data_IF_189961609300
#
_entry.id   IF_189961609300
#
_cell.length_a   1.000
_cell.length_b   1.000
_cell.length_c   1.000
_cell.angle_alpha   90.00
_cell.angle_beta   90.00
_cell.angle_gamma   90.00
#
_symmetry.space_group_name_H-M   'P 1'
#
loop_
_entity.id
_entity.type
_entity.pdbx_description
1 polymer ?
#
# COMPACT_ATOMS: atom_id res chain seq x y z
N UNK A 1 23.41 15.82 -12.68
CA UNK A 1 21.47 15.98 -12.85
C UNK A 1 21.59 14.97 -11.68
N UNK A 2 20.41 15.23 -11.15
CA UNK A 2 20.05 14.32 -9.96
C UNK A 2 19.03 13.00 -10.60
N UNK A 3 19.30 12.34 -10.11
CA UNK A 3 18.69 10.71 -10.40
C UNK A 3 17.70 10.75 -9.58
N UNK A 4 15.93 10.09 -10.15
CA UNK A 4 15.28 9.98 -9.03
C UNK A 4 16.05 8.26 -8.40
N UNK A 5 15.66 9.15 -7.10
CA UNK A 5 15.87 7.55 -6.25
C UNK A 5 15.06 7.35 -5.22
N UNK A 6 13.50 7.79 -5.44
CA UNK A 6 12.51 7.12 -4.61
C UNK A 6 11.10 7.64 -5.94
N UNK A 7 10.53 6.24 -5.87
CA UNK A 7 9.19 6.21 -6.50
C UNK A 7 8.11 6.37 -6.02
N UNK A 8 6.56 6.59 -6.25
CA UNK A 8 5.44 6.58 -5.49
C UNK A 8 4.70 6.10 -6.36
N UNK A 9 3.96 5.24 -6.26
CA UNK A 9 2.73 5.27 -7.56
C UNK A 9 1.38 4.51 -6.94
N UNK A 10 0.92 5.03 -6.94
CA UNK A 10 -1.01 5.18 -6.74
C UNK A 10 -1.72 4.77 -8.25
N UNK A 11 -1.39 4.44 -9.74
CA UNK A 11 -1.96 4.12 -10.28
C UNK A 11 -2.86 2.57 -10.29
N UNK A 12 -4.16 2.97 -10.53
CA UNK A 12 -4.77 1.28 -10.31
C UNK A 12 -4.33 0.40 -12.08
N UNK A 13 -3.86 1.13 -12.62
CA UNK A 13 -3.62 0.59 -14.06
C UNK A 13 -2.11 0.00 -14.16
N UNK A 14 -2.42 -1.97 -14.18
CA UNK A 14 -0.90 -2.31 -14.00
C UNK A 14 0.07 -2.09 -14.62
N UNK A 15 -0.38 -1.62 -16.22
CA UNK A 15 0.53 -1.46 -17.64
C UNK A 15 1.38 -0.09 -17.02
N UNK A 16 1.52 0.42 -15.86
CA UNK A 16 2.21 1.35 -15.07
C UNK A 16 3.69 0.85 -14.47
N UNK A 17 3.60 -0.69 -14.19
CA UNK A 17 4.62 -1.13 -13.43
C UNK A 17 5.57 -1.55 -14.90
N UNK A 18 5.29 -1.47 -15.84
CA UNK A 18 6.15 -2.07 -17.23
C UNK A 18 7.39 -0.68 -17.64
N UNK A 19 7.00 0.31 -17.38
CA UNK A 19 8.22 1.88 -17.04
C UNK A 19 9.20 1.74 -15.58
N UNK A 20 8.53 0.67 -14.50
CA UNK A 20 9.46 0.87 -12.99
C UNK A 20 10.80 0.33 -13.43
N UNK A 21 10.85 -1.22 -14.38
CA UNK A 21 12.14 -1.91 -14.20
C UNK A 21 13.58 -0.90 -15.34
N UNK A 22 12.51 -0.17 -15.73
CA UNK A 22 13.84 1.23 -16.24
C UNK A 22 14.42 1.86 -16.20
N UNK A 23 13.84 2.07 -14.81
CA UNK A 23 14.86 3.27 -13.24
C UNK A 23 15.50 2.38 -12.95
N UNK A 24 16.23 2.13 -13.06
CA UNK A 24 17.99 1.66 -12.76
C UNK A 24 18.45 2.75 -11.48
N UNK A 25 18.27 3.64 -11.31
CA UNK A 25 18.59 4.73 -10.39
C UNK A 25 17.47 4.38 -8.97
N UNK A 26 16.65 3.78 -8.90
CA UNK A 26 15.61 3.42 -7.69
C UNK A 26 16.16 2.88 -6.63
N UNK A 27 15.80 3.33 -5.16
CA UNK A 27 16.47 2.89 -3.85
C UNK A 27 15.20 2.59 -3.34
N UNK A 28 14.27 3.61 -3.63
CA UNK A 28 12.77 3.21 -2.66
C UNK A 28 11.93 3.24 -3.71
N UNK A 29 10.89 1.81 -3.72
CA UNK A 29 9.61 2.23 -4.30
C UNK A 29 8.36 1.99 -3.56
N UNK A 30 7.31 2.88 -3.60
CA UNK A 30 6.16 2.51 -2.88
C UNK A 30 4.76 2.32 -3.81
N UNK A 31 4.56 1.71 -3.39
CA UNK A 31 3.47 0.60 -4.16
C UNK A 31 2.25 1.03 -2.97
N UNK A 32 0.99 2.38 -3.59
CA UNK A 32 -0.74 2.43 -2.92
C UNK A 32 -1.51 1.44 -3.48
N UNK A 33 -1.26 0.41 -4.54
CA UNK A 33 -2.47 0.25 -5.47
C UNK A 33 -2.03 -1.72 -4.69
N UNK A 34 -2.96 -2.57 -4.86
CA UNK A 34 -3.17 -3.63 -4.86
C UNK A 34 -3.25 -4.60 -6.32
N UNK A 35 -3.32 -3.67 -7.43
CA UNK A 35 -3.85 -4.31 -8.67
C UNK A 35 -2.59 -4.67 -9.05
N UNK A 36 -1.44 -4.89 -8.54
CA UNK A 36 0.18 -5.47 -9.21
C UNK A 36 0.14 -7.31 -9.26
N UNK A 37 0.91 -7.67 -10.00
CA UNK A 37 1.20 -8.98 -10.25
C UNK A 37 2.42 -9.15 -9.88
N UNK A 38 2.96 -10.55 -8.91
CA UNK A 38 4.45 -11.04 -8.60
C UNK A 38 5.59 -10.94 -9.95
N UNK A 39 5.30 -10.94 -10.91
CA UNK A 39 6.57 -11.05 -12.36
C UNK A 39 6.36 -9.41 -12.03
N UNK A 40 6.12 -8.70 -12.16
CA UNK A 40 5.86 -7.21 -12.46
C UNK A 40 6.86 -6.89 -11.10
N UNK A 41 6.88 -7.19 -9.63
CA UNK A 41 7.81 -6.94 -8.68
C UNK A 41 8.98 -7.61 -8.88
N UNK A 42 9.48 -9.34 -9.56
CA UNK A 42 10.19 -9.44 -9.79
C UNK A 42 11.23 -8.70 -10.93
N UNK A 43 10.43 -8.69 -12.49
CA UNK A 43 10.98 -7.99 -13.03
C UNK A 43 11.59 -6.50 -12.84
N UNK A 44 10.94 -6.07 -11.89
CA UNK A 44 11.84 -4.54 -11.01
C UNK A 44 12.55 -4.76 -9.98
N UNK A 45 12.56 -6.35 -9.66
CA UNK A 45 14.06 -6.53 -9.31
C UNK A 45 15.03 -6.79 -9.95
N UNK A 46 15.34 -7.47 -11.06
CA UNK A 46 15.77 -7.86 -11.84
C UNK A 46 16.79 -6.83 -12.33
N UNK A 47 16.13 -5.74 -12.72
CA UNK A 47 16.54 -4.74 -13.25
C UNK A 47 16.88 -3.50 -12.18
N UNK A 48 16.45 -2.64 -11.24
CA UNK A 48 16.64 -1.79 -10.33
C UNK A 48 17.84 -2.52 -9.51
N UNK A 49 18.41 -2.54 -9.49
CA UNK A 49 19.36 -3.54 -8.70
C UNK A 49 20.43 -2.37 -7.31
N UNK A 50 19.59 -1.21 -7.50
CA UNK A 50 20.08 -0.06 -6.43
C UNK A 50 18.76 0.01 -5.53
N UNK A 51 17.72 -1.08 -5.54
CA UNK A 51 16.59 -0.76 -5.10
C UNK A 51 16.93 -1.47 -3.72
N UNK A 52 17.08 -0.54 -2.37
CA UNK A 52 17.17 -0.88 -1.25
C UNK A 52 15.39 -1.33 -0.27
N UNK A 53 15.20 -0.47 -0.85
CA UNK A 53 13.45 -0.50 -0.11
C UNK A 53 11.86 -0.53 -0.84
N UNK A 54 10.97 -1.80 -0.75
CA UNK A 54 9.84 -1.63 -1.63
C UNK A 54 8.67 -1.90 -0.54
N UNK A 55 7.74 -0.85 -0.65
CA UNK A 55 6.72 -0.38 0.76
C UNK A 55 5.60 -1.18 -0.48
N UNK A 56 4.53 -1.87 0.63
CA UNK A 56 3.11 -2.24 -0.51
C UNK A 56 1.83 -1.66 0.58
N UNK A 57 1.44 -0.46 0.54
CA UNK A 57 0.65 -0.06 1.38
C UNK A 57 -0.98 -0.65 1.25
N UNK A 58 -1.10 -1.61 0.45
CA UNK A 58 -2.41 -2.21 0.31
C UNK A 58 -2.40 -3.68 1.25
N UNK A 59 -3.08 -4.39 1.09
CA UNK A 59 -3.20 -5.75 1.39
C UNK A 59 -3.29 -6.60 0.10
N UNK A 60 -2.49 -7.33 -0.52
CA UNK A 60 -2.55 -8.24 -1.94
C UNK A 60 -2.37 -9.63 -1.34
N UNK A 61 -3.93 -10.33 -1.90
CA UNK A 61 -3.68 -11.66 -1.38
C UNK A 61 -2.08 -12.53 -2.45
N UNK A 62 -1.73 -11.81 -3.08
CA UNK A 62 0.33 -12.33 -4.32
C UNK A 62 1.01 -12.26 -3.44
N UNK A 63 1.19 -11.23 -1.94
CA UNK A 63 1.74 -10.76 -1.48
C UNK A 63 1.99 -12.26 0.04
N UNK A 64 1.87 -13.73 -0.90
CA UNK A 64 2.48 -14.61 -0.10
C UNK A 64 3.65 -15.35 0.29
N UNK A 65 3.26 -16.41 0.70
CA UNK A 65 4.48 -17.48 1.13
C UNK A 65 5.04 -17.96 0.07
N UNK A 66 4.47 -18.09 -0.72
CA UNK A 66 4.89 -18.28 -2.50
C UNK A 66 5.41 -17.37 -3.38
N UNK A 67 4.95 -16.03 -3.38
CA UNK A 67 5.77 -15.15 -3.78
C UNK A 67 6.89 -14.55 -3.17
N UNK A 68 6.92 -14.51 -1.68
CA UNK A 68 7.87 -14.51 -0.57
C UNK A 68 9.28 -15.33 -1.46
N UNK A 69 9.14 -16.38 -1.00
CA UNK A 69 10.19 -17.70 -1.77
C UNK A 69 10.66 -17.09 -3.08
N UNK A 70 10.12 -16.63 -3.83
CA UNK A 70 10.72 -16.65 -4.84
C UNK A 70 11.10 -15.00 -5.30
N UNK A 71 10.75 -14.58 -4.65
CA UNK A 71 11.57 -13.15 -4.23
C UNK A 71 12.86 -13.17 -3.88
N UNK A 72 13.38 -14.39 -2.64
CA UNK A 72 14.40 -14.51 -2.21
C UNK A 72 15.00 -15.54 -3.82
N UNK A 73 14.44 -16.38 -4.01
CA UNK A 73 15.27 -17.20 -5.07
C UNK A 73 15.89 -16.10 -6.35
N UNK A 74 14.97 -15.11 -6.46
CA UNK A 74 15.84 -14.18 -7.66
C UNK A 74 16.85 -13.02 -6.90
N UNK A 75 16.50 -12.82 -5.89
CA UNK A 75 17.60 -12.13 -5.19
C UNK A 75 18.83 -13.00 -4.44
N UNK A 76 18.69 -14.33 -4.81
CA UNK A 76 20.36 -14.96 -4.38
C UNK A 76 21.13 -14.57 -5.73
N UNK A 77 20.37 -14.59 -7.14
CA UNK A 77 20.82 -14.56 -8.37
C UNK A 77 21.05 -13.02 -8.81
N UNK A 78 20.58 -12.35 -8.47
CA UNK A 78 21.14 -10.87 -8.56
C UNK A 78 21.43 -9.48 -7.62
N UNK A 79 21.44 -10.08 -6.46
CA UNK A 79 22.47 -9.35 -5.32
C UNK A 79 23.78 -9.75 -5.20
N UNK A 80 25.20 -8.91 -5.08
CA UNK A 80 26.29 -9.40 -4.32
C UNK A 80 26.01 -8.84 -2.83
N UNK A 81 25.76 -9.58 -1.89
CA UNK A 81 26.09 -9.17 -0.31
C UNK A 81 27.31 -9.08 0.36
N UNK A 82 28.22 -8.68 -0.82
CA UNK A 82 29.24 -8.09 0.21
C UNK A 82 29.04 -6.36 -0.57
N UNK A 83 28.51 -5.84 -1.50
CA UNK A 83 28.11 -4.62 -2.06
C UNK A 83 26.37 -4.10 -1.51
N UNK A 84 25.60 -5.10 -1.54
CA UNK A 84 24.96 -4.52 -1.32
C UNK A 84 23.96 -5.19 0.17
N UNK A 85 23.25 -4.36 0.95
CA UNK A 85 22.34 -4.56 2.21
C UNK A 85 20.87 -5.27 1.77
N UNK A 86 20.21 -6.60 2.65
CA UNK A 86 19.29 -6.83 2.81
C UNK A 86 18.30 -6.12 1.68
N UNK A 87 17.38 -6.36 0.78
CA UNK A 87 16.03 -5.64 0.72
C UNK A 87 15.57 -5.27 1.48
N UNK A 88 14.81 -4.33 2.01
CA UNK A 88 13.77 -4.29 2.57
C UNK A 88 12.38 -4.19 1.98
N UNK A 89 11.35 -5.28 2.27
CA UNK A 89 10.00 -5.47 2.01
C UNK A 89 9.05 -4.61 3.07
N UNK A 90 8.38 -3.58 3.11
CA UNK A 90 7.45 -3.01 3.93
C UNK A 90 6.09 -3.60 3.77
N UNK A 91 5.28 -4.31 4.88
CA UNK A 91 3.84 -4.67 4.42
C UNK A 91 2.96 -3.76 5.10
N UNK A 92 1.51 -3.52 4.95
CA UNK A 92 0.91 -2.80 6.16
C UNK A 92 0.07 -4.23 6.90
N UNK A 93 0.44 -5.65 6.28
CA UNK A 93 -0.46 -6.33 7.09
C UNK A 93 0.33 -7.70 6.46
N UNK A 94 0.14 -8.48 7.46
CA UNK A 94 0.37 -10.54 7.02
C UNK A 94 -0.41 -10.98 6.97
N UNK A 95 -1.30 -10.50 6.32
CA UNK A 95 -2.60 -11.60 6.73
C UNK A 95 -2.46 -13.33 5.77
N UNK A 96 -2.06 -12.58 4.41
CA UNK A 96 -1.61 -13.91 3.20
C UNK A 96 -0.51 -14.79 3.48
N UNK A 97 0.13 -14.56 4.96
CA UNK A 97 1.65 -15.53 4.71
C UNK A 97 0.99 -15.77 6.04
N UNK A 98 1.85 -17.47 6.13
CA UNK A 98 1.79 -17.74 7.72
C UNK A 98 3.16 -17.77 8.41
N UNK A 99 2.57 -17.46 9.85
CA UNK A 99 3.21 -17.29 11.06
C UNK A 99 4.65 -18.28 11.14
N UNK A 100 4.37 -19.50 10.91
CA UNK A 100 5.03 -20.61 10.91
C UNK A 100 6.31 -20.65 10.05
N UNK A 101 6.09 -19.96 8.40
CA UNK A 101 7.03 -20.24 7.34
C UNK A 101 7.97 -18.67 7.89
N UNK A 102 7.56 -17.41 8.52
CA UNK A 102 8.27 -16.66 8.99
C UNK A 102 9.87 -16.42 9.14
N UNK A 103 10.60 -17.52 9.09
CA UNK A 103 11.67 -17.73 9.96
C UNK A 103 12.34 -18.45 8.95
N UNK A 104 12.10 -18.50 7.62
CA UNK A 104 12.64 -19.35 7.23
C UNK A 104 13.18 -18.45 5.39
N UNK A 105 13.21 -16.94 5.70
CA UNK A 105 13.40 -15.87 5.15
C UNK A 105 15.17 -15.52 5.35
N UNK A 106 15.89 -15.69 3.96
CA UNK A 106 17.50 -15.39 4.69
C UNK A 106 17.77 -14.10 4.34
N UNK A 107 17.54 -13.79 6.09
CA UNK A 107 18.16 -11.99 6.10
C UNK A 107 19.13 -11.81 5.80
N UNK A 108 19.58 -12.37 5.26
CA UNK A 108 21.19 -11.86 4.48
C UNK A 108 20.39 -11.18 3.28
N UNK A 109 19.45 -12.12 2.10
CA UNK A 109 18.94 -10.77 1.02
C UNK A 109 17.69 -10.10 1.53
N UNK A 110 16.45 -11.06 2.50
CA UNK A 110 15.19 -10.04 2.31
C UNK A 110 15.10 -9.75 3.73
N UNK A 111 14.78 -8.78 3.94
CA UNK A 111 13.49 -8.59 5.38
C UNK A 111 12.27 -7.85 4.94
N UNK A 112 11.73 -8.48 5.88
CA UNK A 112 10.08 -8.78 6.24
C UNK A 112 9.92 -7.47 7.04
N UNK A 113 8.99 -6.35 6.93
CA UNK A 113 8.72 -5.41 8.15
C UNK A 113 7.16 -5.23 7.91
N UNK A 114 6.82 -5.40 8.92
CA UNK A 114 5.04 -4.62 9.21
C UNK A 114 5.41 -3.88 9.48
N UNK A 115 4.41 -2.89 9.24
CA UNK A 115 4.43 -0.99 9.23
C UNK A 115 2.89 -0.85 9.61
N UNK A 116 3.00 -0.31 10.99
CA UNK A 116 1.65 0.03 11.31
C UNK A 116 1.21 1.22 10.80
N UNK A 117 2.09 2.89 10.23
CA UNK A 117 2.07 3.67 9.22
C UNK A 117 2.70 3.37 8.28
N UNK A 118 2.68 3.54 7.02
CA UNK A 118 3.08 4.00 5.44
C UNK A 118 4.12 5.14 6.17
N UNK A 119 4.88 5.31 5.10
CA UNK A 119 5.85 6.27 4.85
C UNK A 119 4.72 7.18 3.35
N UNK A 120 4.47 8.32 3.84
CA UNK A 120 3.48 8.83 2.59
C UNK A 120 1.98 9.05 3.28
N UNK A 121 1.59 8.50 4.82
CA UNK A 121 0.34 8.61 4.93
C UNK A 121 0.28 10.62 5.03
N UNK A 122 1.28 11.41 5.76
CA UNK A 122 1.66 13.23 5.59
C UNK A 122 0.60 13.40 4.70
N UNK A 123 0.40 13.32 3.49
CA UNK A 123 -0.18 13.48 2.37
C UNK A 123 -2.08 13.01 2.45
N UNK A 124 -2.57 12.01 3.12
CA UNK A 124 -3.77 11.54 3.29
C UNK A 124 -4.02 12.36 4.60
N UNK A 125 -3.77 13.02 5.36
CA UNK A 125 -3.91 13.70 6.40
C UNK A 125 -4.97 15.26 5.92
N UNK A 126 -4.77 15.23 4.95
CA UNK A 126 -5.10 16.86 4.24
C UNK A 126 -6.38 16.35 3.07
N UNK A 127 -7.11 15.87 3.82
CA UNK A 127 -8.95 16.11 3.41
C UNK A 127 -9.84 16.40 4.20
N UNK A 128 -10.15 17.47 4.45
CA UNK A 128 -11.92 17.50 5.55
C UNK A 128 -13.06 16.38 4.48
N UNK A 129 -13.36 15.15 4.47
CA UNK A 129 -14.32 15.30 3.88
C UNK A 129 -15.48 14.97 4.82
N UNK A 130 -15.87 16.57 5.28
CA UNK A 130 -16.88 16.98 5.24
C UNK A 130 -17.79 16.78 4.47
N UNK A 131 -18.02 15.89 3.81
CA UNK A 131 -19.41 15.55 3.09
C UNK A 131 -20.96 15.85 3.84
N UNK A 132 -20.65 17.32 4.42
CA UNK A 132 -22.47 17.21 5.06
C UNK A 132 -23.28 17.42 3.52
N UNK A 133 -23.63 17.16 2.84
CA UNK A 133 -24.59 17.00 2.07
C UNK A 133 -25.64 15.95 2.02
N UNK A 134 -26.85 16.17 2.95
CA UNK A 134 -28.21 15.78 3.06
C UNK A 134 -28.60 16.29 3.59
N UNK A 135 -29.14 17.79 3.27
CA UNK A 135 -30.76 18.49 3.48
C UNK A 135 -31.34 17.46 3.41
N UNK A 136 -31.78 16.28 3.95
CA UNK A 136 -33.11 16.18 4.29
C UNK A 136 -33.29 16.89 5.16
N UNK A 137 -34.17 18.21 4.34
CA UNK A 137 -35.86 18.87 4.86
C UNK A 137 -36.46 17.94 4.81
N UNK A 138 -36.39 17.15 5.97
CA UNK A 138 -37.89 16.60 6.06
C UNK A 138 -38.59 17.17 7.01
N UNK A 139 -39.23 18.43 6.73
CA UNK A 139 -39.93 19.48 7.92
C UNK A 139 -40.50 18.71 8.66
N UNK A 140 -40.01 18.95 9.89
CA UNK A 140 -40.98 18.51 10.84
C UNK A 140 -41.65 19.54 11.57
N UNK A 141 -42.43 20.16 11.39
CA UNK A 141 -43.61 21.14 11.60
C UNK A 141 -44.87 20.77 11.00
N UNK A 142 -45.84 20.33 11.36
CA UNK A 142 -47.22 20.87 11.76
C UNK A 142 -47.72 19.56 12.92
N UNK A 143 -47.67 20.50 13.91
CA UNK A 143 -48.39 19.99 15.69
C UNK A 143 -49.11 20.73 15.41
N UNK A 144 -50.24 21.00 14.73
CA UNK A 144 -51.32 22.44 14.93
C UNK A 144 -52.01 21.59 16.47
N UNK A 145 -51.86 22.36 17.54
CA UNK A 145 -52.16 22.59 19.13
C UNK A 145 -53.63 23.53 18.89
N UNK A 146 -54.74 23.39 18.63
CA UNK A 146 -56.04 24.40 18.59
C UNK A 146 -56.83 23.37 19.19
N UNK A 147 -56.72 23.38 20.62
CA UNK A 147 -58.04 23.08 21.03
C UNK A 147 -58.38 24.04 22.04
N UNK A 148 -59.63 24.98 22.07
CA UNK A 148 -60.37 25.18 23.10
C UNK A 148 -62.17 24.83 22.64
N UNK A 149 -62.27 24.02 23.11
CA UNK A 149 -64.04 23.88 23.27
C UNK A 149 -64.28 23.05 24.47
N UNK A 150 -63.77 23.98 25.44
CA UNK A 150 -64.93 24.13 26.35
C UNK A 150 -65.42 25.43 27.25
N UNK A 151 -66.28 25.90 26.62
CA UNK A 151 -67.11 27.06 27.66
C UNK A 151 -68.70 26.97 27.11
N UNK A 152 -69.18 26.00 28.47
CA UNK A 152 -70.68 26.49 29.44
C UNK A 152 -71.54 27.53 28.53
N UNK A 153 -72.84 26.88 27.83
CA UNK A 153 -74.00 26.66 28.42
C UNK A 153 -74.84 26.31 27.51
#
# INVERSE_FOLDING_TARGET
MKALTKLSMGFTESECFEYVPRMVGIEQLIIQTDNFEGYQIIQILENCLKLKEIYFLRSNPRLNNEFILEVIDHLRFVRNLQEQKPLKMFFHDLKYMSLHEEFKVNEDYLRIIVIERPPGNDFLDEAPFQVNYRESDEDCTDSDVDDPTSLLK
#
